data_IF_589483877468
#
_entry.id   IF_589483877468
#
_cell.length_a   1.000
_cell.length_b   1.000
_cell.length_c   1.000
_cell.angle_alpha   90.00
_cell.angle_beta   90.00
_cell.angle_gamma   90.00
#
_symmetry.space_group_name_H-M   'P 1'
#
loop_
_entity.id
_entity.type
_entity.pdbx_description
1 polymer ?
#
# COMPACT_ATOMS: atom_id res chain seq x y z
N UNK A 1 19.16 -13.50 -6.90
CA UNK A 1 18.23 -12.89 -6.84
C UNK A 1 19.19 -11.18 -6.62
N UNK A 2 18.71 -9.92 -6.75
CA UNK A 2 19.14 -8.66 -6.26
C UNK A 2 19.80 -8.65 -5.44
N UNK A 3 20.67 -8.59 -4.62
CA UNK A 3 20.29 -8.50 -2.96
C UNK A 3 19.68 -7.49 -2.49
N UNK A 4 19.50 -6.18 -3.03
CA UNK A 4 18.38 -4.99 -2.76
C UNK A 4 16.80 -5.58 -3.38
N UNK A 5 16.44 -6.39 -3.99
CA UNK A 5 15.44 -7.29 -4.37
C UNK A 5 14.80 -8.00 -3.02
N UNK A 6 15.92 -8.79 -2.48
CA UNK A 6 15.98 -9.79 -1.57
C UNK A 6 15.20 -9.04 0.04
N UNK A 7 16.24 -7.70 0.13
CA UNK A 7 16.04 -7.31 1.18
C UNK A 7 14.38 -6.29 1.05
N UNK A 8 13.98 -6.16 -0.19
CA UNK A 8 12.76 -5.53 -0.40
C UNK A 8 11.68 -6.86 0.57
N UNK A 9 12.23 -7.81 -0.29
CA UNK A 9 10.84 -8.87 0.15
C UNK A 9 11.42 -9.34 1.55
N UNK A 10 12.32 -9.43 2.06
CA UNK A 10 12.62 -9.18 3.30
C UNK A 10 11.60 -8.32 4.48
N UNK A 11 11.63 -7.25 4.14
CA UNK A 11 10.59 -5.95 4.76
C UNK A 11 8.79 -6.35 4.16
N UNK A 12 8.68 -7.10 2.92
CA UNK A 12 7.18 -7.53 2.67
C UNK A 12 6.79 -8.25 3.59
N UNK A 13 7.65 -9.79 3.59
CA UNK A 13 7.28 -10.44 4.66
C UNK A 13 7.56 -10.34 6.02
N UNK A 14 8.13 -9.52 6.60
CA UNK A 14 7.83 -8.83 7.94
C UNK A 14 6.94 -8.36 8.18
N UNK A 15 6.63 -7.49 7.42
CA UNK A 15 5.25 -6.78 8.06
C UNK A 15 3.98 -6.93 6.91
N UNK A 16 3.60 -8.68 6.69
CA UNK A 16 2.55 -8.88 5.87
C UNK A 16 2.21 -8.26 4.89
N UNK A 17 3.01 -7.39 4.50
CA UNK A 17 2.76 -6.87 2.77
C UNK A 17 2.55 -7.61 1.41
N UNK A 18 1.45 -7.57 1.03
CA UNK A 18 1.35 -8.41 -0.36
C UNK A 18 0.91 -7.26 -1.90
N UNK A 19 2.18 -7.79 -2.34
CA UNK A 19 2.13 -7.15 -3.57
C UNK A 19 0.63 -7.50 -4.80
N UNK A 20 0.20 -7.42 -5.37
CA UNK A 20 -0.69 -7.69 -6.60
C UNK A 20 -0.02 -7.53 -7.90
N UNK A 21 -0.19 -8.47 -8.73
CA UNK A 21 0.70 -8.59 -9.65
C UNK A 21 1.94 -8.97 -9.85
N UNK A 22 3.15 -8.87 -10.69
CA UNK A 22 4.22 -9.26 -10.73
C UNK A 22 5.01 -8.41 -10.42
N UNK A 23 4.83 -6.84 -9.86
CA UNK A 23 5.90 -6.07 -10.04
C UNK A 23 5.74 -5.50 -8.43
N UNK A 24 5.65 -4.29 -7.82
CA UNK A 24 5.86 -4.10 -6.28
C UNK A 24 4.93 -2.48 -6.30
N UNK A 25 4.34 -2.14 -7.55
CA UNK A 25 3.51 -1.07 -7.47
C UNK A 25 1.92 -0.65 -6.40
N UNK A 26 1.24 -2.32 -6.35
CA UNK A 26 0.19 -2.11 -5.34
C UNK A 26 0.95 -3.20 -4.39
N UNK A 27 2.08 -2.89 -3.43
CA UNK A 27 2.10 -3.52 -2.13
C UNK A 27 1.14 -3.24 -0.80
N UNK A 28 -0.15 -4.09 -0.85
CA UNK A 28 -0.69 -3.94 0.06
C UNK A 28 -0.35 -4.41 0.99
N UNK A 29 -0.48 -3.43 2.48
CA UNK A 29 -0.23 -3.46 4.04
C UNK A 29 -1.43 -2.70 5.06
N UNK A 30 -1.64 -4.01 5.63
CA UNK A 30 -2.94 -3.68 6.83
C UNK A 30 -2.47 -2.96 7.57
N UNK A 31 -3.31 -2.10 8.24
CA UNK A 31 -2.99 -0.29 9.07
C UNK A 31 -2.17 -0.76 10.61
N UNK A 32 -2.14 -2.10 10.72
CA UNK A 32 -1.09 -2.29 12.04
C UNK A 32 0.09 -2.18 11.59
N UNK A 33 0.51 -2.38 10.18
CA UNK A 33 2.01 -2.61 9.90
C UNK A 33 2.27 -1.25 9.57
N UNK A 34 1.65 -0.55 8.48
CA UNK A 34 1.86 0.51 7.44
C UNK A 34 3.10 1.36 7.90
N UNK A 35 3.09 1.72 9.14
CA UNK A 35 3.56 3.16 9.61
C UNK A 35 5.31 2.52 9.72
N UNK A 36 5.66 1.68 10.65
CA UNK A 36 6.33 0.76 10.84
C UNK A 36 7.34 -0.09 9.29
N UNK A 37 6.29 -0.59 8.18
CA UNK A 37 6.49 -0.87 6.84
C UNK A 37 7.08 0.73 6.34
N UNK A 38 6.44 1.35 6.37
CA UNK A 38 7.38 2.60 5.41
C UNK A 38 8.40 3.10 5.77
N UNK A 39 8.83 3.51 8.05
CA UNK A 39 9.71 3.91 8.09
C UNK A 39 10.97 3.09 8.03
N UNK A 40 11.25 1.31 7.90
CA UNK A 40 11.89 0.28 7.45
C UNK A 40 12.01 0.46 6.11
N UNK A 41 10.98 0.77 4.62
CA UNK A 41 11.54 0.76 3.53
C UNK A 41 12.26 1.90 3.02
N UNK A 42 11.75 3.15 4.00
CA UNK A 42 12.62 4.43 3.98
C UNK A 42 13.93 4.23 4.55
N UNK A 43 14.14 3.55 5.59
CA UNK A 43 15.31 3.10 6.05
C UNK A 43 16.43 2.10 5.07
N UNK A 44 15.85 1.68 4.39
CA UNK A 44 16.97 0.61 3.72
C UNK A 44 16.93 1.50 2.03
N UNK A 45 16.84 2.91 1.98
CA UNK A 45 16.69 3.31 0.48
C UNK A 45 16.01 2.60 -0.19
N UNK A 46 14.79 2.40 0.02
CA UNK A 46 13.71 2.08 -1.16
C UNK A 46 12.61 3.36 -1.13
N UNK A 47 12.30 3.46 -2.40
CA UNK A 47 12.00 4.44 -3.18
C UNK A 47 9.88 4.60 -2.91
N UNK A 48 9.12 5.09 -2.45
CA UNK A 48 8.11 5.05 -2.45
C UNK A 48 7.02 6.16 -2.81
N UNK A 49 6.67 6.18 -4.46
CA UNK A 49 6.55 7.14 -5.17
C UNK A 49 4.86 7.20 -5.65
N UNK A 50 4.25 6.13 -4.80
CA UNK A 50 2.70 6.86 -5.29
C UNK A 50 1.94 5.65 -3.73
N UNK A 51 0.77 6.00 -3.63
CA UNK A 51 0.08 5.13 -3.03
C UNK A 51 -1.50 5.16 -3.55
N UNK A 52 -1.86 3.94 -3.77
CA UNK A 52 -3.05 3.27 -4.21
C UNK A 52 -4.07 2.87 -2.72
N UNK A 53 -5.51 3.08 -3.67
CA UNK A 53 -6.54 2.90 -2.14
C UNK A 53 -7.08 1.38 -1.98
N UNK A 54 -6.96 0.76 -1.06
CA UNK A 54 -7.80 -0.20 -0.86
C UNK A 54 -8.97 -0.69 -0.41
N UNK A 55 -10.10 -1.50 0.12
CA UNK A 55 -11.06 -1.78 0.79
C UNK A 55 -10.30 -3.15 1.40
N UNK A 56 -10.52 -3.24 2.55
CA UNK A 56 -10.51 -4.95 3.61
C UNK A 56 -11.43 -5.30 4.32
N UNK A 57 -11.86 -6.36 3.70
CA UNK A 57 -13.16 -6.78 3.96
C UNK A 57 -13.34 -8.35 4.08
N UNK A 58 -14.12 -9.24 5.38
CA UNK A 58 -14.11 -10.64 5.63
C UNK A 58 -14.53 -11.44 4.00
N UNK A 59 -15.41 -10.92 3.57
CA UNK A 59 -15.87 -11.65 2.31
C UNK A 59 -16.32 -10.48 1.47
N UNK A 60 -15.46 -10.94 -0.04
CA UNK A 60 -15.97 -9.95 -0.89
C UNK A 60 -17.09 -9.65 -1.35
N UNK A 61 -17.80 -10.11 -0.74
CA UNK A 61 -19.70 -9.78 -1.41
C UNK A 61 -19.69 -8.46 -0.54
N UNK A 62 -19.21 -8.47 0.79
CA UNK A 62 -19.48 -7.15 1.74
C UNK A 62 -18.61 -6.01 1.32
N UNK A 63 -17.97 -5.82 0.55
CA UNK A 63 -17.10 -4.93 0.22
C UNK A 63 -18.24 -3.45 -0.18
N UNK A 64 -18.17 -2.44 0.17
CA UNK A 64 -18.54 -0.96 0.28
C UNK A 64 -18.77 -0.02 -1.32
N UNK A 65 -17.35 -0.19 -0.99
CA UNK A 65 -16.13 0.78 -1.64
C UNK A 65 -15.31 0.25 -2.95
N UNK A 66 -15.20 -0.71 -2.65
CA UNK A 66 -13.86 -1.46 -3.99
C UNK A 66 -14.44 -2.29 -4.73
N UNK A 67 -14.20 -2.30 -5.60
CA UNK A 67 -14.45 -3.41 -7.00
C UNK A 67 -14.36 -5.05 -7.16
N UNK A 68 -12.95 -5.11 -6.24
CA UNK A 68 -12.98 -6.55 -6.23
C UNK A 68 -11.35 -6.83 -6.08
N UNK A 69 -11.03 -7.68 -5.40
CA UNK A 69 -9.12 -8.22 -5.66
C UNK A 69 -9.11 -9.45 -4.88
N UNK A 70 -7.56 -9.17 -4.81
CA UNK A 70 -7.41 -10.60 -4.19
C UNK A 70 -7.81 -11.11 -2.78
N UNK A 71 -7.56 -12.40 -2.43
CA UNK A 71 -7.50 -12.56 -1.12
C UNK A 71 -6.51 -12.36 -0.18
N UNK A 72 -6.70 -12.34 0.96
CA UNK A 72 -5.32 -11.52 1.50
C UNK A 72 -4.35 -12.81 1.90
N UNK A 73 -3.29 -12.91 1.92
CA UNK A 73 -2.50 -14.39 2.00
C UNK A 73 -2.19 -14.18 3.62
N UNK A 74 -2.12 -13.05 4.38
CA UNK A 74 -1.87 -13.03 5.67
C UNK A 74 -2.92 -13.39 6.68
N UNK A 75 -4.18 -12.39 5.98
CA UNK A 75 -5.42 -12.19 7.14
C UNK A 75 -6.30 -12.65 6.44
N UNK A 76 -7.80 -13.44 7.33
CA UNK A 76 -8.56 -13.80 6.64
C UNK A 76 -9.54 -12.80 6.20
N UNK A 77 -9.58 -12.41 4.61
CA UNK A 77 -10.29 -11.54 4.21
C UNK A 77 -9.92 -11.30 3.03
N UNK A 78 -10.24 -10.07 2.50
CA UNK A 78 -10.57 -9.78 0.90
C UNK A 78 -10.13 -8.50 0.87
N UNK A 79 -8.80 -8.50 -0.06
CA UNK A 79 -8.53 -6.99 -0.86
C UNK A 79 -9.67 -6.42 -1.79
N UNK A 80 -10.42 -5.36 -2.07
CA UNK A 80 -11.17 -4.68 -3.02
C UNK A 80 -10.29 -3.45 -3.25
N UNK A 81 -10.36 -3.27 -4.70
CA UNK A 81 -9.62 -1.87 -5.54
C UNK A 81 -10.46 -1.10 -5.36
N UNK A 82 -9.93 0.42 -4.26
CA UNK A 82 -11.12 1.70 -5.02
C UNK A 82 -10.36 1.81 -6.08
N UNK A 83 -11.50 1.97 -7.11
CA UNK A 83 -11.34 2.46 -8.89
C UNK A 83 -11.86 3.89 -8.66
N UNK A 84 -11.33 5.17 -7.96
CA UNK A 84 -12.11 6.54 -8.24
C UNK A 84 -10.97 6.85 -8.64
N UNK A 85 -11.45 8.48 -8.96
CA UNK A 85 -10.64 9.17 -9.24
C UNK A 85 -9.32 9.96 -8.13
N UNK A 86 -9.87 9.82 -7.05
CA UNK A 86 -9.32 10.32 -5.76
C UNK A 86 -8.14 8.72 -5.09
N UNK A 87 -8.51 8.08 -5.85
CA UNK A 87 -7.84 6.66 -5.33
C UNK A 87 -6.12 6.10 -5.26
N UNK A 88 -5.99 7.17 -6.36
CA UNK A 88 -4.19 6.93 -6.61
C UNK A 88 -3.49 8.59 -6.26
N UNK A 89 -2.48 8.53 -5.59
CA UNK A 89 -2.05 9.48 -5.06
C UNK A 89 -0.48 9.61 -5.20
N UNK A 90 0.31 10.15 -6.57
CA UNK A 90 1.81 10.44 -6.69
C UNK A 90 2.25 11.19 -6.32
N UNK A 91 3.54 10.99 -6.03
CA UNK A 91 4.39 12.39 -5.25
C UNK A 91 5.85 11.63 -5.67
N UNK A 92 6.86 12.83 -5.91
CA UNK A 92 8.13 12.63 -5.90
C UNK A 92 8.87 12.59 -4.62
N UNK A 93 9.15 11.52 -3.86
CA UNK A 93 9.85 11.40 -2.61
C UNK A 93 10.67 12.05 -2.21
N UNK A 94 11.75 12.14 -3.44
CA UNK A 94 13.31 12.38 -3.78
C UNK A 94 13.27 14.35 -3.68
N UNK A 95 12.29 14.50 -3.40
CA UNK A 95 11.94 16.09 -3.04
C UNK A 95 12.04 16.91 -1.15
N UNK A 96 12.25 15.69 -0.51
CA UNK A 96 12.13 15.66 0.56
C UNK A 96 13.31 15.03 0.51
N UNK A 97 14.14 16.23 1.77
CA UNK A 97 15.71 15.60 1.67
C UNK A 97 16.40 14.71 2.95
N UNK A 98 15.77 14.85 4.46
CA UNK A 98 15.76 13.86 5.50
C UNK A 98 14.78 12.47 5.08
N UNK A 99 15.03 11.29 5.37
CA UNK A 99 14.29 10.01 5.86
C UNK A 99 12.93 10.58 6.78
N UNK A 100 13.23 11.34 8.06
CA UNK A 100 12.01 11.63 8.35
C UNK A 100 11.32 12.38 7.65
N UNK A 101 11.24 13.19 6.44
CA UNK A 101 10.42 14.28 6.16
C UNK A 101 9.84 13.16 4.98
N UNK A 102 10.55 11.99 4.45
CA UNK A 102 10.22 11.17 3.49
C UNK A 102 9.11 10.68 4.05
N UNK A 103 9.29 10.16 5.26
CA UNK A 103 8.20 9.60 6.06
C UNK A 103 7.15 10.05 6.63
N UNK A 104 7.21 11.04 7.12
CA UNK A 104 6.03 11.83 7.66
C UNK A 104 5.10 12.69 6.63
N UNK A 105 5.91 12.97 5.13
CA UNK A 105 5.12 13.32 4.08
C UNK A 105 4.05 11.90 3.87
N UNK A 106 4.30 10.95 3.58
CA UNK A 106 4.06 9.43 3.29
C UNK A 106 2.37 9.66 4.38
N UNK A 107 2.95 9.70 5.47
CA UNK A 107 1.97 9.56 6.63
C UNK A 107 0.96 10.20 7.05
N UNK A 108 1.56 11.66 6.29
CA UNK A 108 0.67 12.71 6.34
C UNK A 108 -0.28 12.16 5.26
N UNK A 109 0.07 12.40 3.37
CA UNK A 109 -0.95 11.89 3.09
C UNK A 109 -1.96 10.53 3.23
N UNK A 110 -1.48 9.35 3.98
CA UNK A 110 -2.39 8.22 4.43
C UNK A 110 -3.19 9.08 5.41
N UNK A 111 -2.99 9.75 6.33
CA UNK A 111 -3.63 10.48 7.66
C UNK A 111 -4.92 11.36 6.96
N UNK A 112 -4.45 12.27 6.01
CA UNK A 112 -5.43 13.15 5.67
C UNK A 112 -5.80 12.53 4.17
N UNK A 113 -6.09 11.36 4.21
CA UNK A 113 -7.10 10.80 2.88
C UNK A 113 -8.21 10.69 3.40
N UNK A 114 -8.95 11.37 2.65
CA UNK A 114 -10.86 11.45 2.71
C UNK A 114 -11.16 11.17 1.13
N UNK A 115 -12.41 10.33 0.94
CA UNK A 115 -13.12 9.57 -0.51
C UNK A 115 -14.25 10.35 -0.16
N UNK A 116 -15.17 11.08 -1.31
CA UNK A 116 -15.99 11.67 -1.29
C UNK A 116 -17.09 11.12 -1.70
N UNK A 117 -18.35 10.48 -1.72
CA UNK A 117 -19.13 9.63 -2.17
C UNK A 117 -20.89 10.62 -1.87
N UNK A 118 -21.47 10.14 -2.45
CA UNK A 118 -23.07 10.94 -2.41
C UNK A 118 -23.56 10.64 -1.47
N UNK A 119 -23.19 9.93 -0.69
CA UNK A 119 -24.26 9.49 0.57
C UNK A 119 -22.98 9.55 1.93
N UNK A 120 -21.97 10.33 1.87
CA UNK A 120 -21.15 10.89 2.99
C UNK A 120 -19.47 10.60 2.59
N UNK A 121 -18.70 11.15 3.32
CA UNK A 121 -17.19 11.26 2.86
C UNK A 121 -16.84 10.04 3.71
N UNK A 122 -16.12 9.05 3.50
CA UNK A 122 -14.81 7.94 4.17
C UNK A 122 -13.48 8.75 4.50
N UNK A 123 -12.99 8.80 5.68
CA UNK A 123 -11.41 9.10 6.10
C UNK A 123 -10.92 8.02 6.15
N UNK A 124 -9.61 7.98 6.11
CA UNK A 124 -8.61 6.82 6.60
C UNK A 124 -9.23 6.80 8.05
N UNK A 125 -8.69 7.86 8.56
CA UNK A 125 -8.47 8.13 10.53
C UNK A 125 -9.94 7.40 11.13
N UNK A 126 -11.12 7.48 10.21
CA UNK A 126 -12.46 6.99 10.72
C UNK A 126 -12.80 6.02 9.79
N UNK A 127 -12.38 5.37 8.96
CA UNK A 127 -12.85 3.95 8.43
C UNK A 127 -11.32 2.74 8.48
N UNK A 128 -12.03 1.78 8.86
CA UNK A 128 -10.89 1.00 9.37
C UNK A 128 -10.90 -0.27 8.40
N UNK A 129 -11.69 -0.22 7.28
CA UNK A 129 -11.30 -1.10 5.97
C UNK A 129 -10.67 -0.56 5.51
N UNK A 130 -10.40 1.06 5.15
CA UNK A 130 -9.60 1.48 4.08
C UNK A 130 -8.13 1.49 4.30
N UNK A 131 -7.36 0.70 3.46
CA UNK A 131 -6.20 0.32 3.39
C UNK A 131 -4.96 1.09 2.53
N UNK A 132 -3.98 1.68 2.59
CA UNK A 132 -3.00 1.66 1.58
C UNK A 132 -2.43 0.50 0.75
N UNK A 133 -2.29 0.66 -0.35
CA UNK A 133 -0.70 -0.16 -0.93
C UNK A 133 0.07 0.98 -1.70
N UNK A 134 1.29 0.15 -1.47
CA UNK A 134 2.53 1.44 -1.63
C UNK A 134 3.22 1.18 -3.58
N UNK A 135 2.93 2.38 -3.93
CA UNK A 135 4.18 1.88 -5.17
C UNK A 135 5.90 2.48 -5.02
N UNK A 136 6.35 1.21 -5.52
CA UNK A 136 7.86 1.20 -5.00
C UNK A 136 8.73 1.23 -6.53
N UNK A 137 9.54 2.90 -6.77
CA UNK A 137 10.45 2.75 -7.45
C UNK A 137 11.39 2.04 -7.64
N UNK A 138 11.43 0.56 -8.31
CA UNK A 138 12.29 -0.50 -8.27
C UNK A 138 12.28 -0.27 -9.86
N UNK A 139 13.23 -1.21 -10.60
CA UNK A 139 13.12 -1.69 -11.82
C UNK A 139 12.15 -2.67 -11.97
N UNK A 140 11.43 -2.23 -13.41
CA UNK A 140 10.69 -3.26 -14.09
C UNK A 140 11.00 -4.65 -14.25
N UNK A 141 11.93 -4.79 -14.53
CA UNK A 141 12.44 -6.36 -14.49
C UNK A 141 12.20 -7.55 -13.01
N UNK A 142 12.53 -6.66 -11.71
CA UNK A 142 12.01 -7.23 -10.31
C UNK A 142 10.45 -7.66 -10.61
N UNK A 143 10.89 -8.84 -10.17
CA UNK A 143 9.34 -9.89 -10.21
C UNK A 143 9.24 -10.61 -9.16
N UNK A 144 8.05 -10.22 -8.38
CA UNK A 144 8.08 -10.51 -6.48
C UNK A 144 7.58 -11.97 -6.88
N UNK A 145 7.80 -12.61 -5.56
CA UNK A 145 8.13 -13.96 -5.24
C UNK A 145 7.00 -14.67 -4.90
N UNK A 146 5.30 -13.90 -4.98
CA UNK A 146 4.48 -14.57 -5.08
C UNK A 146 3.06 -14.31 -6.09
N UNK A 147 3.86 -14.52 -7.52
CA UNK A 147 3.44 -14.76 -8.75
C UNK A 147 2.91 -15.97 -8.64
N UNK A 148 1.30 -16.18 -8.38
CA UNK A 148 0.61 -17.09 -8.72
C UNK A 148 0.62 -18.43 -7.39
N UNK A 149 0.44 -17.45 -6.48
CA UNK A 149 0.03 -18.18 -4.75
C UNK A 149 -1.16 -17.50 -4.19
#
# INVERSE_FOLDING_TARGET
>A
MDLKQEKLEEILRKYKAQPVGNGYIDVIVNRDYYKDFIAESIFNDFEINAISWWEYTKEISDRKFGMGGPKSWFFDGWFAEICTKDSYEEFNIMEYTSRKERIDTILEKIHSKVFKYFDGNISFLKNEELIPAFWFNVPDSWINQYIGT
#
